data_IF_611129062638
#
_entry.id   IF_611129062638
#
_cell.length_a   1.000
_cell.length_b   1.000
_cell.length_c   1.000
_cell.angle_alpha   90.00
_cell.angle_beta   90.00
_cell.angle_gamma   90.00
#
_symmetry.space_group_name_H-M   'P 1'
#
loop_
_entity.id
_entity.type
_entity.pdbx_description
1 polymer ?
#
# COMPACT_ATOMS: atom_id res chain seq x y z
N UNK A 1 28.85 -2.89 12.05
CA UNK A 1 29.26 -3.77 10.89
C UNK A 1 28.46 -2.68 9.70
N UNK A 2 29.02 -3.02 8.61
CA UNK A 2 28.77 -2.29 7.34
C UNK A 2 27.69 -3.53 7.18
N UNK A 3 26.92 -2.17 6.47
CA UNK A 3 25.34 -3.08 6.13
C UNK A 3 25.60 -3.08 4.12
N UNK A 4 25.09 -4.48 3.82
CA UNK A 4 25.56 -4.81 2.25
C UNK A 4 24.25 -4.67 1.64
N UNK A 5 24.28 -3.50 0.85
CA UNK A 5 23.21 -3.08 -0.05
C UNK A 5 22.98 -3.57 -1.53
N UNK A 6 21.87 -4.43 -2.00
CA UNK A 6 22.00 -4.75 -3.65
C UNK A 6 20.76 -4.65 -3.96
N UNK A 7 20.74 -3.78 -5.05
CA UNK A 7 18.99 -3.60 -5.47
C UNK A 7 18.31 -4.28 -5.92
N UNK A 8 17.30 -4.29 -5.93
CA UNK A 8 16.30 -5.03 -6.26
C UNK A 8 15.65 -4.82 -7.77
N UNK A 9 15.36 -5.77 -8.33
CA UNK A 9 14.60 -5.58 -9.93
C UNK A 9 13.90 -4.56 -10.02
N UNK A 10 13.70 -3.23 -10.59
CA UNK A 10 12.49 -2.28 -10.77
C UNK A 10 12.65 -1.28 -9.34
N UNK A 11 12.53 -1.72 -8.38
CA UNK A 11 12.23 -0.99 -7.17
C UNK A 11 12.44 -1.77 -5.88
N UNK A 12 13.65 -0.97 -5.23
CA UNK A 12 13.69 -1.59 -3.77
C UNK A 12 15.30 -2.19 -3.88
N UNK A 13 15.42 -2.47 -2.62
CA UNK A 13 16.87 -3.21 -2.35
C UNK A 13 16.79 -4.34 -1.24
N UNK A 14 17.76 -5.27 -1.41
CA UNK A 14 17.89 -6.31 -0.19
C UNK A 14 19.05 -5.57 0.14
N UNK A 15 19.07 -5.72 2.32
CA UNK A 15 19.85 -5.01 2.76
C UNK A 15 20.50 -6.45 4.05
N UNK A 16 21.23 -6.25 4.14
CA UNK A 16 22.00 -7.39 5.12
C UNK A 16 23.05 -6.90 5.22
N UNK A 17 23.40 -7.41 6.83
CA UNK A 17 24.80 -7.51 7.77
C UNK A 17 24.16 -6.61 8.73
N UNK A 18 22.99 -7.04 9.61
CA UNK A 18 22.82 -6.86 11.33
C UNK A 18 21.53 -7.95 11.30
N UNK A 19 21.30 -7.88 12.33
CA UNK A 19 19.94 -9.30 12.95
C UNK A 19 19.06 -8.01 13.77
N UNK A 20 18.10 -8.45 13.81
CA UNK A 20 17.02 -7.45 13.64
C UNK A 20 16.65 -7.82 15.19
N UNK A 21 17.34 -8.86 16.55
CA UNK A 21 16.84 -9.33 17.08
C UNK A 21 18.27 -8.32 18.32
N UNK A 22 19.46 -7.55 17.86
CA UNK A 22 20.37 -6.86 18.37
C UNK A 22 20.32 -5.52 18.80
N UNK A 23 20.59 -4.77 19.65
CA UNK A 23 20.51 -3.09 19.87
C UNK A 23 20.97 -2.21 18.22
N UNK A 24 19.81 -1.65 18.03
CA UNK A 24 20.08 -0.51 17.12
C UNK A 24 21.01 0.51 17.73
N UNK A 25 22.50 0.50 16.82
CA UNK A 25 23.04 1.98 17.06
C UNK A 25 22.39 3.21 16.52
N UNK A 26 22.38 4.41 16.70
CA UNK A 26 21.67 5.40 16.22
C UNK A 26 22.54 5.66 14.61
N UNK A 27 23.70 5.53 14.61
CA UNK A 27 24.16 5.55 13.19
C UNK A 27 23.33 4.46 12.17
N UNK A 28 23.16 2.82 12.64
CA UNK A 28 22.71 2.37 11.69
C UNK A 28 21.18 2.12 11.55
N UNK A 29 20.74 3.12 12.29
CA UNK A 29 19.03 3.31 12.33
C UNK A 29 18.89 4.91 11.94
N UNK A 30 20.18 5.36 11.53
CA UNK A 30 19.90 6.68 10.32
C UNK A 30 20.17 6.18 9.39
N UNK A 31 21.51 5.55 9.01
CA UNK A 31 21.35 4.42 7.56
C UNK A 31 19.88 3.90 7.13
N UNK A 32 19.41 2.96 7.68
CA UNK A 32 18.24 2.47 7.48
C UNK A 32 17.41 3.23 6.98
N UNK A 33 17.16 4.31 7.91
CA UNK A 33 16.35 5.36 7.39
C UNK A 33 16.80 5.94 5.75
N UNK A 34 17.77 6.88 5.77
CA UNK A 34 18.17 7.10 4.29
C UNK A 34 18.69 6.28 2.95
N UNK A 35 18.20 4.58 3.41
CA UNK A 35 17.93 3.67 2.59
C UNK A 35 17.18 3.76 2.17
N UNK A 36 15.99 3.28 2.80
CA UNK A 36 14.58 3.25 2.90
C UNK A 36 14.27 4.72 1.90
N UNK A 37 14.78 5.77 2.23
CA UNK A 37 14.13 6.87 1.60
C UNK A 37 14.51 6.66 0.04
N UNK A 38 15.90 6.32 -0.32
CA UNK A 38 16.08 5.88 -1.40
C UNK A 38 16.00 5.01 -2.36
N UNK A 39 15.56 3.92 -1.88
CA UNK A 39 15.25 2.91 -2.78
C UNK A 39 13.43 2.16 -2.16
N UNK A 40 12.84 3.16 -1.45
CA UNK A 40 11.16 3.16 -1.01
C UNK A 40 11.07 1.50 -0.76
N UNK A 41 11.75 0.45 -0.79
CA UNK A 41 11.55 -0.59 -0.29
C UNK A 41 12.72 -1.15 0.10
N UNK A 42 12.98 -2.19 1.41
CA UNK A 42 13.95 -2.65 1.62
C UNK A 42 13.76 -4.06 1.74
N UNK A 43 14.05 -4.73 1.51
CA UNK A 43 13.91 -6.83 2.07
C UNK A 43 15.03 -7.35 2.97
N UNK A 44 14.71 -7.23 3.95
CA UNK A 44 15.54 -8.08 4.79
C UNK A 44 15.33 -9.72 4.99
N UNK A 45 15.92 -10.65 4.36
CA UNK A 45 15.98 -12.04 4.22
C UNK A 45 16.82 -12.68 5.72
N UNK A 46 15.89 -14.09 5.77
CA UNK A 46 16.89 -14.79 6.98
C UNK A 46 17.21 -14.17 8.37
N UNK A 47 15.72 -13.06 8.68
CA UNK A 47 15.64 -12.51 10.05
C UNK A 47 14.73 -13.53 10.78
N UNK A 48 15.35 -13.95 12.48
CA UNK A 48 14.45 -14.46 13.04
C UNK A 48 13.20 -13.62 13.48
N UNK A 49 12.61 -13.27 12.91
CA UNK A 49 11.34 -12.13 13.61
C UNK A 49 10.36 -12.05 14.69
N UNK A 50 10.43 -11.74 15.51
CA UNK A 50 9.51 -11.93 16.84
C UNK A 50 8.83 -10.58 17.07
N UNK A 51 7.66 -10.68 17.20
CA UNK A 51 6.59 -9.51 17.52
C UNK A 51 7.27 -8.31 17.90
N UNK A 52 8.08 -8.70 19.71
CA UNK A 52 8.66 -7.55 19.86
C UNK A 52 9.90 -7.23 19.29
N UNK A 53 10.63 -7.69 18.29
CA UNK A 53 11.69 -7.47 16.96
C UNK A 53 10.81 -6.42 16.42
N UNK A 54 9.75 -7.14 15.56
CA UNK A 54 9.11 -6.29 14.43
C UNK A 54 8.83 -4.53 15.13
N UNK A 55 8.14 -4.43 16.53
CA UNK A 55 7.60 -3.33 17.25
C UNK A 55 9.22 -2.48 17.06
N UNK A 56 10.01 -3.17 17.95
CA UNK A 56 10.81 -2.26 18.05
C UNK A 56 12.02 -2.12 17.06
N UNK A 57 12.14 -2.84 15.35
CA UNK A 57 12.24 -2.12 14.37
C UNK A 57 11.48 -1.40 14.07
N UNK A 58 9.96 -1.75 13.91
CA UNK A 58 9.34 -0.20 13.42
C UNK A 58 9.35 0.89 14.09
N UNK A 59 9.97 1.19 14.80
CA UNK A 59 9.92 2.28 15.63
C UNK A 59 11.07 3.13 15.05
N UNK A 60 12.31 2.60 14.70
CA UNK A 60 13.35 3.12 14.10
C UNK A 60 12.58 4.36 13.05
N UNK A 61 11.50 3.87 12.07
CA UNK A 61 10.68 4.95 11.21
C UNK A 61 9.85 5.69 11.53
N UNK A 62 9.47 5.37 13.02
CA UNK A 62 8.59 6.50 13.60
C UNK A 62 7.50 6.00 14.29
N UNK A 63 6.44 7.02 14.75
CA UNK A 63 5.55 6.69 15.67
C UNK A 63 4.91 5.19 14.83
N UNK A 64 4.21 4.15 15.73
CA UNK A 64 3.53 3.33 15.10
C UNK A 64 2.35 3.54 15.20
N UNK A 65 1.52 3.42 14.20
CA UNK A 65 0.13 3.73 14.10
C UNK A 65 -0.72 2.61 14.41
N UNK A 66 -2.02 2.41 15.06
CA UNK A 66 -3.13 1.01 15.34
C UNK A 66 -3.75 1.59 14.47
N UNK A 67 -4.18 0.11 14.12
CA UNK A 67 -5.53 0.23 12.76
C UNK A 67 -7.06 0.71 13.26
N UNK A 68 -7.29 1.12 12.45
CA UNK A 68 -8.75 2.20 12.98
C UNK A 68 -9.78 0.99 13.74
N UNK A 69 -9.58 -0.33 12.72
CA UNK A 69 -10.62 -1.19 13.12
C UNK A 69 -10.07 -2.37 14.18
N UNK A 70 -10.46 -1.84 15.17
CA UNK A 70 -9.52 -2.50 16.66
C UNK A 70 -9.67 -4.64 16.38
N UNK A 71 -10.73 -4.65 15.98
CA UNK A 71 -11.22 -6.04 15.58
C UNK A 71 -9.76 -7.08 14.48
N UNK A 72 -9.05 -6.16 14.01
CA UNK A 72 -7.94 -6.76 12.92
C UNK A 72 -6.49 -6.39 14.03
N UNK A 73 -6.32 -5.92 14.65
CA UNK A 73 -5.41 -6.13 16.04
C UNK A 73 -5.05 -7.21 16.33
N UNK A 74 -3.47 -7.57 16.61
CA UNK A 74 -3.37 -8.34 17.81
C UNK A 74 -3.89 -7.95 19.14
N UNK A 75 -4.57 -9.00 20.06
CA UNK A 75 -5.24 -9.17 21.36
C UNK A 75 -3.59 -8.39 22.45
N UNK A 76 -2.77 -9.11 21.82
CA UNK A 76 -1.40 -9.05 22.39
C UNK A 76 -0.52 -8.05 22.26
N UNK A 77 -0.68 -7.60 20.75
CA UNK A 77 0.64 -6.88 20.14
C UNK A 77 -0.12 -5.99 19.76
N UNK A 78 -0.98 -4.92 20.24
CA UNK A 78 -2.21 -4.05 19.40
C UNK A 78 -1.88 -3.18 18.22
N UNK A 79 -0.15 -2.95 18.12
CA UNK A 79 0.71 -2.23 16.60
C UNK A 79 0.80 -3.38 16.04
N UNK A 80 0.48 -4.49 15.81
CA UNK A 80 0.45 -5.62 14.68
C UNK A 80 -0.90 -5.46 14.51
N UNK A 81 -1.04 -5.96 12.63
CA UNK A 81 -1.99 -6.33 11.83
C UNK A 81 -1.68 -7.61 11.52
N UNK A 82 -2.37 -8.62 12.08
CA UNK A 82 -2.22 -10.30 11.29
C UNK A 82 -3.23 -10.30 9.62
N UNK A 83 -2.53 -10.19 9.28
CA UNK A 83 -3.15 -11.33 8.01
C UNK A 83 -2.85 -12.31 7.88
N UNK A 84 -3.96 -12.79 8.08
CA UNK A 84 -3.75 -14.72 8.07
C UNK A 84 -4.94 -15.05 7.21
N UNK A 85 -4.13 -16.39 6.22
CA UNK A 85 -5.23 -16.93 5.28
C UNK A 85 -5.09 -18.57 5.80
N UNK A 86 -6.40 -18.62 6.48
CA UNK A 86 -6.30 -20.17 7.14
C UNK A 86 -7.38 -20.56 6.88
N UNK A 87 -7.76 -21.39 5.53
CA UNK A 87 -8.55 -22.15 4.99
C UNK A 87 -9.64 -22.95 6.33
N UNK A 88 -8.85 -23.73 7.38
CA UNK A 88 -9.94 -24.35 8.08
C UNK A 88 -10.56 -23.48 9.15
N UNK A 89 -11.00 -22.47 9.02
CA UNK A 89 -11.85 -21.19 9.97
C UNK A 89 -12.76 -20.57 9.19
N UNK A 90 -13.62 -20.50 9.44
CA UNK A 90 -14.91 -19.90 8.37
C UNK A 90 -14.76 -18.25 8.58
N UNK A 91 -13.27 -17.93 8.47
CA UNK A 91 -13.00 -16.32 8.61
C UNK A 91 -12.42 -15.36 7.32
N UNK A 92 -12.21 -16.13 6.42
CA UNK A 92 -12.10 -15.52 5.30
C UNK A 92 -13.46 -15.60 3.85
N UNK A 93 -13.13 -14.22 3.68
CA UNK A 93 -13.83 -13.91 2.18
C UNK A 93 -13.04 -14.55 1.61
N UNK A 94 -14.35 -15.76 0.47
CA UNK A 94 -13.26 -16.11 -0.87
C UNK A 94 -14.08 -14.95 -2.17
N UNK A 95 -13.23 -15.29 -2.68
CA UNK A 95 -14.30 -14.68 -4.25
C UNK A 95 -13.75 -15.71 -5.69
N UNK A 96 -14.24 -15.49 -6.42
CA UNK A 96 -14.11 -16.01 -7.81
C UNK A 96 -13.88 -15.06 -8.62
N UNK A 97 -12.53 -14.70 -9.47
CA UNK A 97 -11.60 -13.81 -10.03
C UNK A 97 -11.26 -14.24 -11.31
N UNK A 98 -12.00 -13.96 -12.71
CA UNK A 98 -11.75 -14.86 -13.97
C UNK A 98 -11.76 -16.10 -13.63
N UNK A 99 -12.82 -17.00 -13.15
CA UNK A 99 -13.21 -18.33 -13.04
C UNK A 99 -12.20 -19.36 -11.73
N UNK A 100 -11.64 -18.61 -11.36
CA UNK A 100 -10.34 -19.02 -9.92
C UNK A 100 -11.28 -18.56 -9.08
N UNK A 101 -11.41 -19.96 -8.07
CA UNK A 101 -11.68 -19.39 -6.45
C UNK A 101 -10.40 -18.58 -5.87
N UNK A 102 -10.21 -17.69 -5.63
CA UNK A 102 -9.04 -17.25 -5.17
C UNK A 102 -9.56 -16.74 -2.91
N UNK A 103 -8.41 -16.39 -2.32
CA UNK A 103 -8.73 -15.51 -1.10
C UNK A 103 -7.83 -14.66 -1.06
N UNK A 104 -8.42 -13.20 -0.37
CA UNK A 104 -7.80 -12.41 -0.02
C UNK A 104 -7.43 -11.51 -0.61
N UNK A 105 -7.85 -11.19 -1.84
CA UNK A 105 -7.17 -10.12 -3.20
C UNK A 105 -7.11 -8.89 -2.26
N UNK A 106 -5.87 -8.37 -2.14
CA UNK A 106 -6.04 -6.43 -2.15
C UNK A 106 -6.10 -6.21 -3.49
N UNK A 107 -6.68 -4.32 -3.65
CA UNK A 107 -6.23 -3.76 -4.61
C UNK A 107 -5.03 -3.10 -4.80
N UNK A 108 -4.47 -2.83 -5.22
CA UNK A 108 -3.48 -1.99 -5.28
C UNK A 108 -3.89 -0.59 -4.29
N UNK A 109 -3.05 -0.11 -3.10
CA UNK A 109 -3.07 0.73 -2.28
C UNK A 109 -2.19 1.57 -1.73
N UNK A 110 -2.22 2.68 -0.98
CA UNK A 110 -1.54 3.36 0.13
C UNK A 110 -2.18 2.64 1.43
N UNK A 111 -1.70 2.35 2.49
CA UNK A 111 -2.40 2.04 3.69
C UNK A 111 -3.06 3.79 4.70
N UNK A 112 -4.03 2.99 5.00
CA UNK A 112 -4.90 4.53 5.93
C UNK A 112 -5.31 5.77 4.67
N UNK A 113 -4.51 5.75 3.35
CA UNK A 113 -4.56 6.54 2.80
C UNK A 113 -6.01 7.59 2.87
N UNK A 114 -7.31 6.71 2.61
CA UNK A 114 -8.72 6.89 3.19
C UNK A 114 -9.33 7.86 4.51
N UNK A 115 -7.63 7.79 4.90
CA UNK A 115 -8.66 8.06 6.25
C UNK A 115 -7.95 9.97 6.53
N UNK A 116 -7.43 10.49 5.58
CA UNK A 116 -6.95 11.81 5.49
C UNK A 116 -5.31 11.79 6.12
N UNK A 117 -4.96 10.93 6.71
CA UNK A 117 -4.11 10.60 7.63
C UNK A 117 -3.15 9.14 6.69
N UNK A 118 -2.31 9.15 5.78
CA UNK A 118 -1.56 7.61 5.27
C UNK A 118 -0.81 7.28 5.76
N UNK A 119 -0.25 6.34 5.81
CA UNK A 119 0.38 5.43 6.56
C UNK A 119 2.06 5.53 6.16
N UNK A 120 3.12 6.11 6.47
CA UNK A 120 4.15 6.68 6.68
C UNK A 120 4.96 5.23 5.67
N UNK A 121 4.89 4.07 6.38
CA UNK A 121 5.35 2.95 6.02
C UNK A 121 5.09 1.68 6.97
N UNK A 122 5.38 0.94 6.38
CA UNK A 122 4.93 -1.05 7.08
C UNK A 122 5.67 -1.67 6.95
N UNK A 123 5.89 -2.38 8.47
CA UNK A 123 7.04 -3.41 8.38
C UNK A 123 6.13 -4.49 7.93
N UNK A 124 6.29 -5.51 6.92
CA UNK A 124 5.98 -6.56 6.43
C UNK A 124 6.72 -7.93 7.14
N UNK A 125 6.60 -9.10 7.91
CA UNK A 125 6.82 -9.80 8.23
C UNK A 125 5.93 -11.26 7.60
N UNK A 126 6.94 -12.38 6.78
CA UNK A 126 6.30 -13.44 6.48
C UNK A 126 6.36 -14.42 7.61
N UNK A 127 5.34 -14.54 8.46
CA UNK A 127 5.56 -16.13 9.07
C UNK A 127 5.10 -17.47 8.50
N UNK A 128 4.52 -17.54 8.16
CA UNK A 128 4.33 -18.60 6.82
C UNK A 128 4.16 -18.12 5.53
N UNK A 129 4.57 -18.49 5.06
CA UNK A 129 4.55 -18.25 3.34
C UNK A 129 3.78 -19.06 2.36
N UNK A 130 3.22 -18.85 1.76
CA UNK A 130 2.11 -19.78 0.45
C UNK A 130 3.22 -20.56 -0.18
N UNK A 131 2.53 -21.83 -0.75
CA UNK A 131 3.12 -22.47 -1.72
C UNK A 131 2.98 -21.84 -2.87
N UNK A 132 2.41 -21.57 -3.22
CA UNK A 132 1.70 -20.93 -5.11
C UNK A 132 1.34 -19.82 -4.27
N UNK A 133 1.37 -19.04 -5.59
CA UNK A 133 0.92 -17.95 -5.95
C UNK A 133 1.17 -16.66 -4.14
N UNK A 134 0.25 -16.10 -3.74
CA UNK A 134 0.65 -15.72 -3.12
C UNK A 134 1.48 -13.65 -3.22
N UNK A 135 1.96 -13.39 -4.42
CA UNK A 135 2.17 -12.95 -4.38
C UNK A 135 1.80 -10.98 -3.67
N UNK A 136 2.74 -10.29 -3.25
CA UNK A 136 2.76 -8.93 -2.86
C UNK A 136 3.32 -8.00 -3.70
N UNK A 137 2.68 -7.01 -4.34
CA UNK A 137 3.55 -6.33 -5.31
C UNK A 137 3.03 -4.92 -4.83
N UNK A 138 4.86 -4.11 -5.20
CA UNK A 138 4.97 -3.06 -4.07
C UNK A 138 5.08 -1.80 -5.96
N UNK A 139 4.79 -1.25 -5.49
CA UNK A 139 5.40 0.02 -6.38
C UNK A 139 5.52 1.41 -6.05
N UNK A 140 6.24 1.43 -7.23
CA UNK A 140 7.72 3.16 -6.85
C UNK A 140 6.56 4.09 -7.46
N UNK A 141 5.54 5.02 -6.53
CA UNK A 141 5.56 6.61 -7.14
C UNK A 141 5.43 7.23 -7.78
N UNK A 142 6.80 7.10 -7.19
CA UNK A 142 7.74 8.43 -7.73
C UNK A 142 8.31 8.50 -8.98
N UNK A 143 8.87 6.96 -9.12
CA UNK A 143 9.24 6.96 -10.29
C UNK A 143 7.72 6.79 -11.90
N UNK A 144 6.71 6.44 -10.93
CA UNK A 144 5.92 6.53 -12.20
C UNK A 144 5.62 8.41 -12.72
N UNK A 145 5.44 8.75 -11.72
CA UNK A 145 5.51 10.17 -12.16
C UNK A 145 6.49 10.82 -12.71
N UNK A 146 7.54 10.44 -12.24
CA UNK A 146 9.12 11.19 -13.14
C UNK A 146 8.72 10.65 -14.64
N UNK A 147 8.28 9.49 -15.41
CA UNK A 147 7.94 9.09 -16.34
C UNK A 147 6.85 9.65 -16.97
N UNK A 148 5.99 10.29 -16.47
CA UNK A 148 5.13 10.88 -16.80
C UNK A 148 5.55 12.25 -17.80
N UNK A 149 4.74 12.48 -19.25
CA UNK A 149 5.04 13.80 -19.78
C UNK A 149 4.72 15.07 -19.16
N UNK A 150 5.46 16.09 -19.63
CA UNK A 150 5.60 17.38 -19.16
C UNK A 150 3.55 18.12 -18.52
N UNK A 151 3.16 17.52 -19.71
CA UNK A 151 2.22 18.75 -20.05
C UNK A 151 1.09 17.85 -19.00
N UNK A 152 0.97 16.30 -18.84
CA UNK A 152 0.32 15.47 -17.82
C UNK A 152 1.04 16.43 -16.07
N UNK A 153 2.44 16.31 -16.09
CA UNK A 153 3.03 16.78 -14.78
C UNK A 153 2.57 17.99 -14.50
N UNK A 154 2.38 18.97 -15.54
CA UNK A 154 1.78 20.36 -15.25
C UNK A 154 0.20 20.36 -15.08
N UNK A 155 -0.64 19.49 -15.44
CA UNK A 155 -2.16 19.27 -15.19
C UNK A 155 -2.09 18.94 -13.87
N UNK A 156 -1.43 17.56 -12.95
CA UNK A 156 -0.99 17.36 -11.83
C UNK A 156 -1.05 17.37 -11.06
N UNK A 157 0.17 18.41 -11.03
CA UNK A 157 0.32 20.05 -10.30
C UNK A 157 -0.40 20.63 -9.88
N UNK A 158 -1.76 21.10 -10.16
CA UNK A 158 -3.06 22.22 -9.83
C UNK A 158 -4.26 21.15 -9.47
N UNK A 159 -3.82 19.68 -9.75
CA UNK A 159 -5.16 18.73 -9.50
C UNK A 159 -5.25 17.72 -7.94
N UNK A 160 -6.41 18.04 -7.44
CA UNK A 160 -6.74 17.15 -6.01
C UNK A 160 -7.50 16.24 -6.06
N UNK A 161 -7.27 14.93 -5.89
CA UNK A 161 -7.93 13.82 -5.81
C UNK A 161 -8.96 13.27 -4.34
N UNK A 162 -9.86 12.76 -4.48
CA UNK A 162 -10.47 12.39 -3.13
C UNK A 162 -10.21 10.17 -3.34
N UNK A 163 -10.50 10.33 -2.14
CA UNK A 163 -10.83 8.65 -2.03
C UNK A 163 -11.71 8.92 -1.14
N UNK A 164 -12.65 7.90 -1.55
CA UNK A 164 -13.95 7.22 -0.77
C UNK A 164 -13.65 5.88 0.01
N UNK A 165 -14.27 6.09 1.28
CA UNK A 165 -13.79 4.53 1.73
C UNK A 165 -14.92 3.73 1.39
N UNK A 166 -14.93 3.02 0.92
CA UNK A 166 -15.88 1.28 0.66
C UNK A 166 -15.80 0.09 1.16
N UNK A 167 -16.20 -0.62 2.14
CA UNK A 167 -16.35 -1.77 2.14
C UNK A 167 -16.61 -2.48 1.11
N UNK A 168 -17.43 -2.66 0.10
CA UNK A 168 -17.61 -3.03 -1.13
C UNK A 168 -16.98 -3.08 -2.23
N UNK A 169 -16.16 -4.08 -2.57
CA UNK A 169 -15.30 -4.00 -3.93
C UNK A 169 -15.91 -3.33 -4.88
N UNK A 170 -17.59 -3.50 -5.40
CA UNK A 170 -18.27 -3.28 -6.30
C UNK A 170 -18.48 -1.88 -6.31
N UNK A 171 -18.51 -0.95 -5.58
CA UNK A 171 -18.04 0.58 -5.26
C UNK A 171 -16.91 1.07 -5.53
N UNK A 172 -16.42 0.50 -5.77
CA UNK A 172 -14.49 1.09 -5.79
C UNK A 172 -14.42 1.48 -7.45
N UNK A 173 -14.42 2.71 -8.07
CA UNK A 173 -14.42 2.84 -9.33
C UNK A 173 -13.72 2.31 -10.59
N UNK A 174 -12.27 2.27 -9.77
CA UNK A 174 -10.85 1.87 -10.49
C UNK A 174 -10.20 0.43 -10.25
N UNK A 175 -11.21 -0.31 -9.69
CA UNK A 175 -10.41 -2.00 -9.09
C UNK A 175 -11.01 -2.58 -10.18
N UNK A 176 -9.80 -3.34 -10.52
CA UNK A 176 -10.20 -4.52 -11.43
C UNK A 176 -11.79 -5.38 -11.14
N UNK A 177 -12.47 -5.50 -11.59
CA UNK A 177 -13.54 -6.04 -11.55
C UNK A 177 -14.22 -7.22 -12.38
N UNK A 178 -13.34 -7.48 -13.04
CA UNK A 178 -13.50 -8.20 -14.60
C UNK A 178 -13.59 -9.65 -14.21
N UNK A 179 -14.60 -10.64 -14.29
CA UNK A 179 -14.88 -11.61 -13.75
C UNK A 179 -14.71 -11.78 -12.11
N UNK A 180 -14.96 -11.11 -11.66
CA UNK A 180 -14.62 -10.88 -10.43
C UNK A 180 -16.50 -11.26 -9.66
N UNK A 181 -16.40 -12.33 -8.83
CA UNK A 181 -17.76 -12.48 -7.93
C UNK A 181 -17.78 -12.86 -6.40
N UNK A 182 -18.27 -12.25 -5.43
CA UNK A 182 -17.93 -12.88 -3.91
C UNK A 182 -18.59 -13.71 -4.24
N UNK A 183 -17.34 -14.37 -3.43
CA UNK A 183 -18.13 -15.90 -2.82
C UNK A 183 -18.93 -15.88 -1.61
N UNK A 184 -19.25 -17.39 -1.29
CA UNK A 184 -19.96 -17.77 -0.08
C UNK A 184 -19.49 -16.97 1.26
N UNK A 185 -18.59 -16.81 1.43
CA UNK A 185 -18.54 -16.48 2.60
C UNK A 185 -17.19 -15.51 2.85
N UNK A 186 -18.33 -14.42 3.28
CA UNK A 186 -18.27 -13.12 3.90
C UNK A 186 -18.40 -13.27 5.61
N UNK A 187 -17.39 -13.21 5.86
CA UNK A 187 -17.37 -13.68 7.43
C UNK A 187 -18.01 -12.51 8.43
N UNK A 188 -17.96 -11.08 7.89
CA UNK A 188 -19.00 -10.51 8.74
C UNK A 188 -19.36 -9.89 7.83
N UNK A 189 -20.87 -8.99 7.85
CA UNK A 189 -21.38 -7.95 7.18
C UNK A 189 -20.87 -6.49 7.72
N UNK A 190 -20.70 -6.50 6.41
CA UNK A 190 -20.33 -4.60 6.74
C UNK A 190 -20.60 -4.19 7.94
N UNK A 191 -21.66 -4.42 8.05
CA UNK A 191 -22.29 -3.64 9.78
C UNK A 191 -21.68 -4.09 10.86
N UNK A 192 -21.45 -5.19 10.89
CA UNK A 192 -21.02 -6.10 12.11
C UNK A 192 -19.62 -5.62 12.36
N UNK A 193 -18.92 -5.04 11.49
CA UNK A 193 -16.98 -4.66 11.66
C UNK A 193 -17.06 -3.04 11.83
N UNK A 194 -17.88 -2.33 12.68
CA UNK A 194 -18.37 -1.36 13.14
C UNK A 194 -16.95 -0.35 13.04
N UNK A 195 -16.71 -0.10 11.45
CA UNK A 195 -15.78 1.00 11.05
C UNK A 195 -16.24 2.16 11.64
N UNK A 196 -15.84 3.36 11.91
CA UNK A 196 -16.09 4.74 11.61
C UNK A 196 -16.35 4.79 10.55
N UNK A 197 -17.08 5.91 10.45
CA UNK A 197 -17.26 7.01 9.02
C UNK A 197 -16.41 7.65 8.92
N UNK A 198 -16.11 7.31 7.56
CA UNK A 198 -14.51 8.40 6.99
C UNK A 198 -15.10 9.32 6.05
N UNK A 199 -14.91 10.58 6.38
CA UNK A 199 -15.04 11.69 5.02
C UNK A 199 -13.83 11.15 4.00
N UNK A 200 -14.38 11.76 2.65
CA UNK A 200 -13.14 11.63 1.89
C UNK A 200 -12.10 12.34 2.05
N UNK A 201 -11.46 11.38 2.08
CA UNK A 201 -9.95 12.18 2.03
C UNK A 201 -9.94 12.52 0.55
N UNK A 202 -8.88 13.91 0.89
CA UNK A 202 -8.65 14.85 -0.37
C UNK A 202 -7.09 14.57 -0.35
N UNK A 203 -6.48 14.76 -1.49
CA UNK A 203 -5.12 14.97 -1.85
C UNK A 203 -4.33 15.66 -2.91
N UNK A 204 -3.32 16.28 -2.93
CA UNK A 204 -2.86 16.65 -3.77
C UNK A 204 -2.59 15.49 -5.30
N UNK A 205 -2.86 15.67 -6.83
CA UNK A 205 -2.36 14.39 -7.54
C UNK A 205 -1.16 14.05 -7.54
N UNK A 206 -0.15 15.12 -7.60
CA UNK A 206 1.11 15.13 -7.42
C UNK A 206 1.71 15.33 -5.72
N UNK A 207 1.76 14.52 -4.76
CA UNK A 207 2.14 14.36 -3.65
C UNK A 207 3.59 15.28 -3.99
N UNK A 208 4.29 16.31 -2.84
CA UNK A 208 5.51 16.65 -2.36
C UNK A 208 6.07 15.35 -1.53
N UNK A 209 7.08 14.44 -1.46
CA UNK A 209 7.38 13.46 0.02
C UNK A 209 8.60 14.35 0.54
N UNK A 210 7.91 14.13 1.78
CA UNK A 210 8.43 15.22 2.68
C UNK A 210 9.49 15.22 2.89
N UNK A 211 10.31 14.50 3.07
CA UNK A 211 12.18 14.20 3.15
C UNK A 211 12.82 14.04 2.26
N UNK A 212 12.54 13.70 1.09
CA UNK A 212 13.25 13.19 -0.20
C UNK A 212 12.90 14.76 -1.24
N UNK A 213 11.89 15.55 -0.90
CA UNK A 213 11.23 16.26 -1.94
C UNK A 213 11.20 15.79 -3.54
N UNK A 214 11.00 14.75 -3.67
CA UNK A 214 10.55 14.21 -4.64
C UNK A 214 9.29 14.13 -4.77
N UNK A 215 8.63 14.52 -6.05
CA UNK A 215 7.23 14.23 -6.52
C UNK A 215 6.56 12.79 -6.81
N UNK A 216 5.41 12.68 -5.98
CA UNK A 216 4.63 10.93 -6.06
C UNK A 216 3.60 11.46 -7.00
N UNK A 217 3.30 10.22 -7.32
CA UNK A 217 1.98 10.47 -7.97
C UNK A 217 1.07 9.65 -7.07
N UNK A 218 0.47 10.37 -6.37
CA UNK A 218 -1.12 10.19 -5.39
C UNK A 218 -2.07 9.59 -5.88
N UNK A 219 -2.28 8.77 -7.05
CA UNK A 219 -2.76 7.72 -7.64
C UNK A 219 -2.68 6.42 -7.56
N UNK A 220 -3.83 5.80 -6.88
CA UNK A 220 -3.78 4.35 -6.96
C UNK A 220 -5.52 4.08 -6.53
N UNK A 221 -5.58 2.42 -6.93
CA UNK A 221 -7.02 1.94 -7.52
C UNK A 221 -7.57 1.80 -6.27
N UNK A 222 -7.26 1.15 -5.26
CA UNK A 222 -8.16 1.09 -3.98
C UNK A 222 -8.70 2.44 -3.47
N UNK A 223 -10.27 2.53 -3.14
CA UNK A 223 -10.74 4.00 -2.89
C UNK A 223 -10.54 5.04 -3.56
N UNK A 224 -9.68 5.52 -4.83
CA UNK A 224 -9.98 6.48 -5.70
C UNK A 224 -11.51 6.28 -5.99
N UNK A 225 -12.08 7.75 -6.19
CA UNK A 225 -13.24 8.58 -6.69
C UNK A 225 -13.46 9.31 -7.54
N UNK A 226 -12.45 10.30 -7.62
CA UNK A 226 -12.53 11.27 -8.31
C UNK A 226 -11.65 12.39 -8.59
N UNK A 227 -11.27 12.92 -9.43
CA UNK A 227 -10.97 14.63 -9.17
C UNK A 227 -11.81 15.65 -8.80
N UNK A 228 -11.10 16.31 -7.64
CA UNK A 228 -12.23 17.39 -7.41
C UNK A 228 -12.41 18.71 -8.06
N UNK A 229 -13.45 18.67 -8.26
CA UNK A 229 -13.94 19.63 -8.99
C UNK A 229 -12.83 19.86 -10.72
N UNK A 230 -12.90 18.93 -11.09
CA UNK A 230 -12.24 19.24 -12.58
C UNK A 230 -12.61 20.11 -13.29
N UNK A 231 -13.85 20.82 -13.35
CA UNK A 231 -14.42 21.47 -14.60
C UNK A 231 -13.56 22.95 -14.05
N UNK A 232 -12.95 23.31 -13.00
CA UNK A 232 -11.69 24.21 -12.65
C UNK A 232 -10.61 24.70 -13.65
N UNK A 233 -9.94 23.23 -14.05
CA UNK A 233 -8.73 22.85 -14.94
C UNK A 233 -9.13 22.57 -16.11
N UNK A 234 -10.43 22.92 -16.80
CA UNK A 234 -10.95 22.25 -18.06
C UNK A 234 -11.43 21.30 -18.69
N UNK A 235 -11.21 20.38 -17.76
CA UNK A 235 -12.10 19.13 -17.31
C UNK A 235 -13.80 18.21 -17.52
N UNK A 236 -13.94 17.84 -18.42
CA UNK A 236 -15.19 17.41 -18.13
C UNK A 236 -14.94 16.02 -16.89
N UNK A 237 -16.74 15.58 -16.42
CA UNK A 237 -16.31 14.50 -15.40
C UNK A 237 -16.05 13.51 -16.54
N UNK A 238 -16.15 12.92 -17.49
CA UNK A 238 -15.81 11.61 -18.22
C UNK A 238 -14.02 11.95 -18.61
N UNK A 239 -13.50 13.21 -18.69
CA UNK A 239 -12.51 13.44 -19.58
C UNK A 239 -11.40 13.17 -18.22
N UNK A 240 -11.86 13.95 -17.21
CA UNK A 240 -11.29 13.39 -15.44
C UNK A 240 -10.89 12.18 -15.02
N UNK A 241 -12.26 11.07 -15.37
CA UNK A 241 -12.32 9.51 -15.24
C UNK A 241 -11.15 8.91 -15.98
N UNK A 242 -11.33 9.32 -17.52
CA UNK A 242 -10.54 8.59 -18.33
C UNK A 242 -9.31 9.06 -17.71
N UNK A 243 -8.37 10.49 -17.67
CA UNK A 243 -7.56 10.38 -17.07
C UNK A 243 -6.82 9.36 -15.68
N UNK A 244 -7.69 9.43 -14.90
CA UNK A 244 -7.71 8.73 -13.72
C UNK A 244 -7.30 6.86 -13.97
N UNK A 245 -7.92 6.60 -14.83
CA UNK A 245 -8.19 5.53 -15.27
C UNK A 245 -6.43 4.62 -16.11
N UNK A 246 -6.29 6.07 -16.98
CA UNK A 246 -4.99 5.90 -17.28
C UNK A 246 -3.79 5.95 -16.33
N UNK A 247 -3.66 6.67 -15.42
CA UNK A 247 -2.92 7.39 -14.60
C UNK A 247 -2.83 5.78 -13.45
N UNK A 248 -4.00 5.32 -13.04
CA UNK A 248 -3.83 4.24 -12.19
C UNK A 248 -3.08 3.10 -12.94
N UNK A 249 -3.60 2.74 -14.66
CA UNK A 249 -2.71 2.16 -15.71
C UNK A 249 -1.07 2.33 -15.62
N UNK A 250 -0.96 3.35 -15.92
CA UNK A 250 0.53 3.43 -15.80
C UNK A 250 1.53 3.70 -14.28
N UNK A 251 0.54 3.64 -13.26
CA UNK A 251 1.14 3.87 -11.69
C UNK A 251 1.65 2.05 -11.67
N UNK A 252 0.47 1.15 -12.43
CA UNK A 252 0.73 -0.68 -12.74
C UNK A 252 2.04 -1.26 -13.56
N UNK A 253 2.55 -0.44 -14.06
CA UNK A 253 3.52 -0.47 -15.23
C UNK A 253 4.84 -1.33 -14.43
N UNK A 254 5.18 -2.62 -15.35
CA UNK A 254 5.92 -3.78 -14.95
C UNK A 254 7.31 -2.81 -14.56
N UNK A 255 7.94 -1.68 -14.97
CA UNK A 255 9.25 -1.20 -14.62
C UNK A 255 8.93 -0.18 -13.33
N UNK A 256 7.36 -0.12 -13.20
CA UNK A 256 7.60 0.59 -11.58
C UNK A 256 7.39 -0.46 -10.70
N UNK A 257 7.05 -1.53 -10.54
CA UNK A 257 6.23 -2.62 -9.91
C UNK A 257 7.92 -3.51 -9.75
N UNK A 258 7.35 -4.33 -8.18
CA UNK A 258 8.61 -5.37 -7.96
C UNK A 258 7.53 -6.25 -7.21
N UNK A 259 7.13 -7.14 -7.38
CA UNK A 259 6.57 -8.34 -6.76
C UNK A 259 7.51 -9.66 -5.95
N UNK A 260 7.28 -9.48 -4.58
CA UNK A 260 8.07 -10.10 -3.67
C UNK A 260 7.05 -11.60 -3.48
N UNK A 261 8.20 -12.76 -4.15
CA UNK A 261 7.28 -14.10 -3.32
C UNK A 261 8.56 -14.78 -2.48
#
# INVERSE_FOLDING_TARGET
>A
MALTVTPLNNVGAEVSGFDINEPFSPELEAELKSLWYEHAILLFRNQAVTPDSQIRFSRIFGPLALHPLKATRSEQYPELFELVNNSDKDKFSTATYKGQTIVGRLDWHIDLHYTGCPNHGAVLTAVEVAKEDGLTGFGDLAKAYDALDDDTKALLGKLEVAYSFSMQRRHMRFVDLEGYEPGPFSPKKPSDMNFPDFADAVYPAALTHPVSGRKVLSIVEQFLDRVVTPQRFGLSNDESIELLERLVAHAKKPEFVYFHQ
#
